data_IF_793542996371
#
_entry.id   IF_793542996371
#
_cell.length_a   1.000
_cell.length_b   1.000
_cell.length_c   1.000
_cell.angle_alpha   90.00
_cell.angle_beta   90.00
_cell.angle_gamma   90.00
#
_symmetry.space_group_name_H-M   'P 1'
#
loop_
_entity.id
_entity.type
_entity.pdbx_description
1 polymer ?
#
# COMPACT_ATOMS: atom_id res chain seq x y z
N UNK A 1 -30.16 -38.95 50.66
CA UNK A 1 -30.12 -38.49 49.33
C UNK A 1 -30.58 -36.91 49.46
N UNK A 2 -29.66 -35.48 48.52
CA UNK A 2 -29.69 -34.79 49.21
C UNK A 2 -30.59 -33.64 48.57
N UNK A 3 -31.26 -33.21 49.59
CA UNK A 3 -32.80 -32.26 48.83
C UNK A 3 -32.07 -30.42 49.02
N UNK A 4 -31.10 -30.50 49.52
CA UNK A 4 -30.24 -29.00 49.37
C UNK A 4 -30.19 -28.77 47.90
N UNK A 5 -29.10 -30.08 47.31
CA UNK A 5 -28.54 -30.16 45.84
C UNK A 5 -29.90 -29.66 44.68
N UNK A 6 -31.05 -30.10 44.93
CA UNK A 6 -32.12 -30.39 44.21
C UNK A 6 -32.76 -28.75 43.88
N UNK A 7 -32.73 -27.72 45.13
CA UNK A 7 -33.16 -26.65 45.41
C UNK A 7 -32.55 -25.71 44.97
N UNK A 8 -30.87 -26.09 44.74
CA UNK A 8 -30.08 -24.97 43.99
C UNK A 8 -30.15 -24.79 42.66
N UNK A 9 -30.51 -25.95 42.33
CA UNK A 9 -30.30 -26.56 40.66
C UNK A 9 -31.94 -25.63 40.08
N UNK A 10 -32.60 -25.54 40.87
CA UNK A 10 -34.09 -25.14 40.56
C UNK A 10 -33.69 -23.51 40.88
N UNK A 11 -33.36 -22.75 41.69
CA UNK A 11 -32.97 -21.62 41.50
C UNK A 11 -32.05 -21.14 40.55
N UNK A 12 -31.10 -21.53 40.10
CA UNK A 12 -30.48 -21.31 38.81
C UNK A 12 -30.99 -21.70 38.04
N UNK A 13 -32.31 -22.35 37.27
CA UNK A 13 -33.02 -22.51 36.36
C UNK A 13 -33.83 -21.44 36.06
N UNK A 14 -34.82 -20.73 37.08
CA UNK A 14 -35.06 -19.71 37.43
C UNK A 14 -34.56 -18.17 37.33
N UNK A 15 -33.59 -18.15 37.50
CA UNK A 15 -32.70 -16.43 37.16
C UNK A 15 -32.37 -16.99 35.32
N UNK A 16 -32.34 -17.94 34.81
CA UNK A 16 -32.02 -17.73 33.46
C UNK A 16 -33.10 -18.02 32.62
N UNK A 17 -34.16 -17.90 33.09
CA UNK A 17 -35.31 -17.87 32.56
C UNK A 17 -35.83 -16.02 32.27
N UNK A 18 -35.31 -15.21 33.26
CA UNK A 18 -35.22 -13.84 33.75
C UNK A 18 -34.73 -13.02 32.81
N UNK A 19 -33.62 -13.60 31.69
CA UNK A 19 -33.02 -12.34 30.34
C UNK A 19 -33.73 -12.17 29.20
N UNK A 20 -35.03 -12.59 29.16
CA UNK A 20 -35.42 -12.60 28.08
C UNK A 20 -36.36 -10.85 28.45
N UNK A 21 -35.67 -9.60 28.67
CA UNK A 21 -35.41 -8.33 28.32
C UNK A 21 -36.38 -8.70 26.98
N UNK A 22 -38.00 -7.97 26.76
CA UNK A 22 -38.62 -7.63 26.16
C UNK A 22 -37.66 -6.56 25.54
N UNK A 23 -37.15 -6.88 23.85
CA UNK A 23 -36.49 -6.12 23.30
C UNK A 23 -37.59 -5.04 22.98
N UNK A 24 -37.59 -3.40 23.56
CA UNK A 24 -38.04 -2.79 22.90
C UNK A 24 -38.65 -2.95 21.29
N UNK A 25 -39.51 -2.72 20.98
CA UNK A 25 -39.77 -2.54 19.68
C UNK A 25 -38.79 -1.70 18.66
N UNK A 26 -37.69 -1.74 18.26
CA UNK A 26 -36.26 -0.99 17.76
C UNK A 26 -37.52 -0.39 16.05
N UNK A 27 -38.06 1.08 16.45
CA UNK A 27 -38.34 1.71 15.13
C UNK A 27 -37.40 1.56 14.10
N UNK A 28 -37.46 1.66 12.92
CA UNK A 28 -36.70 1.76 11.91
C UNK A 28 -35.99 2.60 11.89
N UNK A 29 -36.39 4.21 11.99
CA UNK A 29 -35.61 5.03 12.05
C UNK A 29 -34.34 4.69 13.34
N UNK A 30 -34.22 4.22 14.33
CA UNK A 30 -33.59 3.89 14.96
C UNK A 30 -32.75 2.71 14.59
N UNK A 31 -33.13 2.05 14.14
CA UNK A 31 -32.45 0.80 13.73
C UNK A 31 -31.45 1.22 12.40
N UNK A 32 -31.99 2.11 11.56
CA UNK A 32 -30.88 3.03 10.27
C UNK A 32 -30.32 3.82 10.82
N UNK A 33 -30.03 4.48 11.82
CA UNK A 33 -29.35 5.60 12.38
C UNK A 33 -27.94 3.95 13.00
N UNK A 34 -28.60 3.50 13.85
CA UNK A 34 -27.55 2.37 14.48
C UNK A 34 -27.02 1.37 13.30
N UNK A 35 -27.47 1.51 12.12
CA UNK A 35 -26.75 0.93 10.95
C UNK A 35 -25.83 2.24 10.58
N UNK A 36 -26.16 3.10 10.13
CA UNK A 36 -25.55 4.18 9.50
C UNK A 36 -24.05 4.10 10.77
N UNK A 37 -23.66 4.34 11.86
CA UNK A 37 -23.52 4.20 12.86
C UNK A 37 -22.09 3.51 12.87
N UNK A 38 -22.67 2.36 12.69
CA UNK A 38 -21.95 0.88 13.20
C UNK A 38 -21.24 0.43 11.53
N UNK A 39 -22.17 0.65 10.59
CA UNK A 39 -21.34 0.21 9.16
C UNK A 39 -20.28 0.04 8.75
N UNK A 40 -19.49 -0.86 9.03
CA UNK A 40 -18.06 -1.26 8.42
C UNK A 40 -17.82 -1.14 6.98
N UNK A 41 -18.86 -1.32 6.64
CA UNK A 41 -19.12 -1.16 5.00
C UNK A 41 -18.93 0.60 4.57
N UNK A 42 -19.93 1.61 5.16
CA UNK A 42 -19.61 2.88 5.04
C UNK A 42 -18.64 3.52 5.80
N UNK A 43 -18.02 2.79 6.47
CA UNK A 43 -16.48 3.50 7.29
C UNK A 43 -15.17 3.30 5.69
N UNK A 44 -16.02 1.72 5.46
CA UNK A 44 -14.95 1.47 3.98
C UNK A 44 -15.06 2.60 3.37
N UNK A 45 -16.25 2.97 3.05
CA UNK A 45 -16.80 3.27 1.42
C UNK A 45 -16.40 5.21 1.70
N UNK A 46 -16.54 5.57 3.09
CA UNK A 46 -16.07 7.33 3.59
C UNK A 46 -14.22 6.99 3.60
N UNK A 47 -13.46 6.31 3.73
CA UNK A 47 -12.20 6.11 3.72
C UNK A 47 -11.79 6.08 1.99
N UNK A 48 -12.24 5.53 1.54
CA UNK A 48 -12.08 5.01 -0.33
C UNK A 48 -12.42 6.38 -0.99
N UNK A 49 -13.32 7.68 0.03
CA UNK A 49 -13.51 8.49 -0.99
C UNK A 49 -12.36 9.59 -0.17
N UNK A 50 -12.02 9.50 1.11
CA UNK A 50 -11.41 9.99 1.42
C UNK A 50 -9.73 9.94 0.30
N UNK A 51 -9.06 8.91 0.50
CA UNK A 51 -8.00 8.02 -0.26
C UNK A 51 -7.94 8.50 -1.37
N UNK A 52 -8.96 8.61 -2.24
CA UNK A 52 -9.11 9.20 -3.57
C UNK A 52 -9.49 11.07 -3.62
N UNK A 53 -9.17 11.40 -2.61
CA UNK A 53 -9.13 13.17 -2.65
C UNK A 53 -7.67 13.35 -1.96
N UNK A 54 -7.33 12.34 -1.34
CA UNK A 54 -5.74 12.79 -1.24
C UNK A 54 -5.01 12.53 -3.30
N UNK A 55 -5.26 11.38 -2.91
CA UNK A 55 -4.26 10.89 -4.43
C UNK A 55 -5.05 12.23 -5.53
N UNK A 56 -5.77 12.80 -5.64
CA UNK A 56 -6.39 13.89 -6.34
C UNK A 56 -5.54 15.25 -5.74
N UNK A 57 -5.15 15.12 -3.97
CA UNK A 57 -4.90 16.94 -4.04
C UNK A 57 -3.02 16.09 -4.44
N UNK A 58 -2.57 14.93 -4.50
CA UNK A 58 -0.84 14.63 -4.79
C UNK A 58 -0.65 15.24 -6.02
N UNK A 59 -1.88 14.60 -7.36
CA UNK A 59 -1.88 14.98 -8.78
C UNK A 59 -1.61 16.41 -8.71
N UNK A 60 -2.63 17.61 -8.32
CA UNK A 60 -2.69 18.61 -8.42
C UNK A 60 -0.83 19.59 -8.50
N UNK A 61 -0.38 18.70 -7.76
CA UNK A 61 0.91 19.13 -7.54
C UNK A 61 2.05 19.09 -8.59
N UNK A 62 1.79 17.92 -9.57
CA UNK A 62 2.84 17.06 -10.16
C UNK A 62 2.78 18.23 -11.18
N UNK A 63 2.83 19.29 -11.64
CA UNK A 63 2.64 20.62 -12.45
C UNK A 63 4.11 21.42 -12.06
N UNK A 64 3.91 21.23 -10.75
CA UNK A 64 4.98 22.02 -9.89
C UNK A 64 6.68 21.64 -10.18
N UNK A 65 7.33 22.49 -9.89
CA UNK A 65 9.22 21.74 -9.58
C UNK A 65 9.07 20.48 -8.26
N UNK A 66 9.33 19.49 -8.19
CA UNK A 66 9.98 18.69 -7.60
C UNK A 66 11.52 18.68 -7.05
N UNK A 67 12.00 18.57 -6.28
CA UNK A 67 12.89 18.54 -5.25
C UNK A 67 13.41 17.35 -4.48
N UNK A 68 14.31 16.54 -4.83
CA UNK A 68 14.56 15.09 -4.52
C UNK A 68 15.99 15.61 -3.66
N UNK A 69 16.01 14.83 -2.63
CA UNK A 69 17.08 14.77 -1.36
C UNK A 69 17.53 13.18 -1.42
N UNK A 70 18.87 13.25 -2.22
CA UNK A 70 18.84 11.50 -1.98
C UNK A 70 20.45 11.44 -1.02
N UNK A 71 20.95 10.45 0.20
CA UNK A 71 22.03 10.37 0.39
C UNK A 71 21.94 9.07 0.28
N UNK A 72 23.49 8.49 0.02
CA UNK A 72 23.66 7.10 -0.01
C UNK A 72 25.42 6.75 0.42
N UNK A 73 25.40 5.75 0.73
CA UNK A 73 26.50 5.71 0.82
C UNK A 73 27.17 4.22 -0.09
N UNK A 74 28.12 4.71 -0.47
CA UNK A 74 28.52 4.07 -1.91
C UNK A 74 29.91 3.41 -1.30
N UNK A 75 29.75 1.83 -1.72
CA UNK A 75 31.61 0.70 -1.54
C UNK A 75 31.10 0.42 -2.74
N UNK A 76 32.47 0.89 -3.31
CA UNK A 76 32.61 -0.42 -4.49
C UNK A 76 34.47 -0.31 -4.60
N UNK A 77 34.57 -2.04 -4.98
CA UNK A 77 36.08 -2.02 -5.30
C UNK A 77 36.03 -1.98 -6.50
N UNK A 78 36.99 -1.68 -7.98
CA UNK A 78 36.90 -2.13 -9.27
C UNK A 78 38.30 -2.34 -9.28
N UNK A 79 38.80 -3.56 -9.37
CA UNK A 79 40.10 -4.39 -9.84
C UNK A 79 40.72 -4.55 -11.51
N UNK A 80 41.43 -3.37 -12.01
CA UNK A 80 41.69 -3.81 -13.54
C UNK A 80 43.09 -4.54 -13.52
N UNK A 81 42.68 -5.86 -13.98
CA UNK A 81 44.09 -6.56 -14.19
C UNK A 81 43.95 -7.20 -16.05
N UNK A 82 45.24 -6.73 -16.76
CA UNK A 82 45.25 -6.42 -17.45
C UNK A 82 47.30 -6.89 -17.44
N UNK A 83 47.01 -8.44 -18.43
CA UNK A 83 48.62 -8.99 -18.69
C UNK A 83 48.39 -9.47 -19.69
N UNK A 84 49.41 -8.62 -20.74
CA UNK A 84 49.43 -8.87 -22.08
C UNK A 84 51.04 -8.94 -22.31
N UNK A 85 51.12 -10.47 -22.85
CA UNK A 85 52.47 -10.99 -23.97
C UNK A 85 52.54 -10.41 -24.72
N UNK A 86 53.39 -9.50 -25.45
CA UNK A 86 54.13 -9.52 -26.18
C UNK A 86 55.02 -10.52 -27.15
N UNK A 87 55.20 -10.97 -27.61
CA UNK A 87 56.06 -11.77 -28.24
C UNK A 87 57.67 -10.89 -29.30
N UNK A 88 58.33 -11.45 -28.41
CA UNK A 88 59.55 -10.57 -28.97
C UNK A 88 59.89 -10.78 -30.21
N UNK A 89 59.82 -10.09 -31.41
CA UNK A 89 60.16 -10.59 -32.61
C UNK A 89 61.52 -10.53 -33.14
N UNK A 90 62.31 -10.04 -32.09
CA UNK A 90 64.16 -10.25 -32.15
C UNK A 90 64.22 -11.30 -31.33
N UNK A 91 63.51 -12.27 -30.53
CA UNK A 91 63.83 -13.96 -30.16
C UNK A 91 64.37 -14.85 -30.85
N UNK A 92 65.52 -14.92 -31.26
CA UNK A 92 66.21 -15.84 -32.22
C UNK A 92 67.06 -15.66 -33.00
N UNK A 93 66.97 -14.05 -32.92
CA UNK A 93 68.45 -13.29 -33.89
C UNK A 93 69.68 -13.74 -33.67
N UNK A 94 70.35 -14.26 -34.72
CA UNK A 94 71.66 -14.82 -34.17
C UNK A 94 72.54 -13.32 -33.81
N UNK A 95 72.18 -12.84 -32.17
CA UNK A 95 72.84 -11.75 -31.62
C UNK A 95 74.00 -11.79 -30.42
N UNK A 96 75.14 -11.11 -30.40
CA UNK A 96 75.76 -11.65 -29.10
C UNK A 96 75.47 -11.98 -27.37
N UNK A 97 74.30 -11.74 -27.45
CA UNK A 97 73.25 -11.62 -26.28
C UNK A 97 71.79 -12.63 -26.57
N UNK A 98 71.40 -13.10 -25.45
CA UNK A 98 70.14 -13.61 -25.51
C UNK A 98 68.96 -12.82 -25.15
N UNK A 99 68.05 -12.45 -25.71
CA UNK A 99 67.15 -11.60 -25.48
C UNK A 99 65.50 -12.60 -25.02
N UNK A 100 64.94 -11.90 -24.23
CA UNK A 100 63.61 -13.54 -23.78
C UNK A 100 63.01 -13.14 -24.76
N UNK A 101 62.29 -14.42 -25.19
CA UNK A 101 61.08 -14.80 -25.91
C UNK A 101 60.33 -13.68 -25.76
N UNK A 102 59.63 -13.46 -25.17
CA UNK A 102 58.11 -12.31 -24.89
C UNK A 102 58.76 -11.10 -23.84
N UNK A 103 58.21 -9.71 -24.07
CA UNK A 103 57.67 -8.91 -22.97
C UNK A 103 56.49 -9.02 -22.22
N UNK A 104 56.53 -8.87 -20.96
CA UNK A 104 54.74 -9.30 -20.04
C UNK A 104 55.12 -7.67 -19.86
N UNK A 105 53.66 -6.84 -20.42
CA UNK A 105 53.30 -5.71 -19.66
C UNK A 105 52.10 -5.83 -19.01
N UNK A 106 51.88 -5.47 -17.30
CA UNK A 106 50.97 -5.71 -17.09
C UNK A 106 50.59 -4.40 -16.10
N UNK A 107 49.48 -4.17 -16.29
CA UNK A 107 48.87 -2.86 -15.86
C UNK A 107 47.58 -3.70 -14.39
N UNK A 108 48.01 -3.35 -13.47
CA UNK A 108 47.51 -3.58 -11.92
C UNK A 108 47.24 -2.46 -11.76
N UNK A 109 45.13 -2.38 -11.29
CA UNK A 109 45.07 -0.93 -11.23
C UNK A 109 43.94 -1.23 -10.14
N UNK A 110 43.86 -0.80 -8.68
CA UNK A 110 43.05 -0.98 -8.01
C UNK A 110 42.52 -0.02 -7.66
N UNK A 111 41.20 0.42 -8.08
CA UNK A 111 39.93 1.44 -7.55
C UNK A 111 39.04 1.08 -6.35
N UNK A 112 39.25 1.84 -5.29
CA UNK A 112 38.21 1.79 -4.48
C UNK A 112 37.41 3.02 -4.11
N UNK A 113 36.12 2.91 -4.24
CA UNK A 113 35.24 4.18 -4.52
C UNK A 113 34.48 3.78 -2.56
N UNK A 114 34.87 4.90 -1.81
CA UNK A 114 33.84 4.00 -0.16
C UNK A 114 33.85 5.46 0.15
N UNK A 115 32.27 6.27 0.35
CA UNK A 115 32.28 7.74 0.98
C UNK A 115 30.80 7.57 1.31
N UNK A 116 30.36 8.47 1.59
CA UNK A 116 28.69 9.52 1.60
C UNK A 116 28.80 9.67 0.12
N UNK A 117 27.70 10.07 -0.26
CA UNK A 117 27.22 10.72 -1.43
C UNK A 117 25.72 11.36 -1.16
N UNK A 118 25.37 12.73 -1.14
CA UNK A 118 24.71 13.35 -1.30
C UNK A 118 24.78 14.16 -2.52
N UNK A 119 23.08 13.94 -3.07
CA UNK A 119 22.91 14.17 -4.71
C UNK A 119 21.12 15.24 -3.88
N UNK A 120 21.54 16.46 -4.54
CA UNK A 120 19.76 16.93 -4.80
C UNK A 120 19.29 17.07 -6.23
N UNK A 121 18.60 16.55 -6.42
CA UNK A 121 17.90 17.23 -7.68
C UNK A 121 16.20 17.29 -8.18
N UNK A 122 16.47 18.77 -8.67
CA UNK A 122 15.39 19.40 -8.98
C UNK A 122 14.82 19.03 -10.45
N UNK A 123 13.64 18.43 -10.54
CA UNK A 123 12.74 18.48 -11.63
C UNK A 123 11.46 19.28 -11.84
N UNK A 124 11.46 19.74 -12.74
CA UNK A 124 10.29 20.58 -13.51
C UNK A 124 9.65 19.70 -14.81
N UNK A 125 8.73 19.44 -14.58
CA UNK A 125 8.16 19.31 -15.93
C UNK A 125 7.58 20.60 -16.84
N UNK A 126 8.19 21.01 -17.60
CA UNK A 126 7.54 22.42 -18.42
C UNK A 126 6.73 21.89 -19.48
N UNK A 127 7.29 21.08 -20.33
CA UNK A 127 5.86 20.76 -21.24
C UNK A 127 5.66 18.72 -21.05
N UNK A 128 4.33 18.54 -20.81
CA UNK A 128 4.05 17.04 -20.90
C UNK A 128 2.57 16.71 -21.73
N UNK A 129 2.53 17.16 -22.91
CA UNK A 129 1.47 16.80 -23.95
C UNK A 129 -0.12 16.84 -23.57
N UNK A 130 0.12 17.66 -22.80
CA UNK A 130 -1.57 17.06 -21.83
C UNK A 130 -1.48 15.81 -20.86
N UNK A 131 -0.41 15.28 -20.46
CA UNK A 131 -0.54 14.39 -19.64
C UNK A 131 -0.71 14.51 -18.01
N UNK A 132 -0.20 15.27 -17.97
CA UNK A 132 -0.34 15.73 -16.12
C UNK A 132 -2.10 16.13 -16.19
N UNK A 133 -2.61 17.13 -16.94
CA UNK A 133 -3.79 17.41 -16.76
C UNK A 133 -4.75 16.64 -17.08
N UNK A 134 -4.57 15.76 -18.14
CA UNK A 134 -5.58 14.25 -18.35
C UNK A 134 -5.16 13.52 -16.65
N UNK A 135 -4.57 13.76 -16.48
CA UNK A 135 -3.67 12.61 -15.03
C UNK A 135 -5.39 13.27 -13.89
N UNK A 136 -4.58 15.07 -13.65
CA UNK A 136 -5.95 15.72 -12.42
C UNK A 136 -6.92 15.68 -13.15
N UNK A 137 -7.92 15.50 -14.13
CA UNK A 137 -9.03 15.32 -14.95
C UNK A 137 -9.53 14.13 -14.11
N UNK A 138 -8.80 12.70 -14.80
CA UNK A 138 -9.20 10.93 -14.71
C UNK A 138 -9.52 11.15 -12.41
N UNK A 139 -8.28 11.97 -11.67
CA UNK A 139 -8.33 12.08 -10.55
C UNK A 139 -9.71 12.67 -10.08
N UNK A 140 -10.25 14.15 -10.54
CA UNK A 140 -11.29 14.22 -10.09
C UNK A 140 -12.49 13.15 -10.19
N UNK A 141 -12.69 12.45 -11.56
CA UNK A 141 -13.70 11.63 -11.81
C UNK A 141 -13.83 10.23 -11.15
N UNK A 142 -12.42 10.10 -10.79
CA UNK A 142 -12.36 8.94 -9.94
C UNK A 142 -12.37 9.03 -7.77
N UNK A 143 -12.19 10.56 -8.01
CA UNK A 143 -12.96 11.26 -6.52
C UNK A 143 -14.81 11.21 -6.65
N UNK A 144 -15.61 11.55 -7.91
CA UNK A 144 -17.32 11.50 -8.08
C UNK A 144 -17.37 10.06 -8.41
N UNK A 145 -16.91 9.08 -8.95
CA UNK A 145 -17.00 7.45 -8.68
C UNK A 145 -17.08 7.16 -7.31
N UNK A 146 -16.11 7.24 -6.56
CA UNK A 146 -16.28 6.74 -5.41
C UNK A 146 -17.13 7.55 -4.29
N UNK A 147 -17.07 8.43 -4.46
CA UNK A 147 -18.90 9.47 -4.24
C UNK A 147 -20.07 8.80 -4.66
N UNK A 148 -19.79 8.34 -5.79
CA UNK A 148 -21.14 7.25 -6.21
C UNK A 148 -21.26 6.43 -5.38
N UNK A 149 -20.19 5.61 -5.56
CA UNK A 149 -20.24 4.26 -4.95
C UNK A 149 -20.64 4.00 -3.37
N UNK A 150 -20.28 5.30 -2.46
CA UNK A 150 -20.91 5.41 -1.29
C UNK A 150 -22.32 5.39 -1.05
N UNK A 151 -22.57 5.78 -2.00
CA UNK A 151 -24.24 6.79 -2.26
C UNK A 151 -25.06 5.20 -2.77
N UNK A 152 -24.16 4.84 -3.38
CA UNK A 152 -24.87 2.83 -3.95
C UNK A 152 -24.73 1.79 -2.36
N UNK A 153 -23.75 2.09 -1.81
CA UNK A 153 -23.61 0.96 -0.63
C UNK A 153 -24.36 1.48 0.57
N UNK A 154 -24.49 2.89 0.71
CA UNK A 154 -25.86 3.64 1.65
C UNK A 154 -27.41 3.12 1.04
N UNK A 155 -27.55 2.67 0.05
CA UNK A 155 -29.52 2.62 -0.38
C UNK A 155 -29.08 1.10 -0.02
N UNK A 156 -28.00 0.57 -0.90
CA UNK A 156 -28.15 -1.22 -0.86
C UNK A 156 -28.33 -0.88 0.69
N UNK A 157 -27.53 -0.97 1.36
CA UNK A 157 -27.40 -1.44 3.17
C UNK A 157 -29.31 -0.97 3.42
N UNK A 158 -29.86 0.17 2.83
CA UNK A 158 -31.19 0.43 3.32
C UNK A 158 -31.94 0.37 2.99
N UNK A 159 -32.07 -0.72 1.76
CA UNK A 159 -32.78 -1.64 1.12
C UNK A 159 -33.14 -3.08 2.15
N UNK A 160 -31.45 -3.35 2.57
CA UNK A 160 -31.27 -4.86 3.04
C UNK A 160 -31.96 -4.46 4.71
N UNK A 161 -31.95 -3.61 4.80
CA UNK A 161 -32.42 -3.30 6.62
C UNK A 161 -33.73 -3.25 6.65
N UNK A 162 -34.35 -2.80 5.24
CA UNK A 162 -36.07 -2.83 4.98
C UNK A 162 -36.25 -4.73 4.81
N UNK A 163 -35.38 -5.02 4.13
CA UNK A 163 -35.79 -6.17 3.78
C UNK A 163 -36.16 -7.10 5.41
N UNK A 164 -34.96 -7.20 5.94
CA UNK A 164 -35.03 -7.51 7.30
C UNK A 164 -35.91 -7.44 8.33
N UNK A 165 -35.96 -5.88 8.25
CA UNK A 165 -36.70 -5.86 9.68
C UNK A 165 -38.84 -5.91 9.22
N UNK A 166 -39.23 -5.53 7.88
CA UNK A 166 -40.33 -5.64 7.67
C UNK A 166 -40.57 -7.35 7.72
N UNK A 167 -39.10 -8.41 6.87
CA UNK A 167 -39.23 -9.80 7.46
C UNK A 167 -39.67 -10.16 8.12
N UNK A 168 -39.11 -9.59 9.32
CA UNK A 168 -38.86 -10.21 10.97
C UNK A 168 -40.02 -9.64 11.68
N UNK A 169 -41.03 -8.53 11.27
CA UNK A 169 -42.06 -8.58 11.61
C UNK A 169 -42.98 -8.91 10.86
N UNK A 170 -43.49 -9.78 9.47
CA UNK A 170 -44.07 -10.32 8.94
C UNK A 170 -44.25 -11.94 9.92
N UNK A 171 -42.76 -12.42 9.96
CA UNK A 171 -42.77 -13.52 10.98
C UNK A 171 -42.93 -13.48 12.08
N UNK A 172 -43.44 -12.39 12.65
CA UNK A 172 -44.06 -12.32 14.22
C UNK A 172 -45.20 -12.42 14.05
N UNK A 173 -45.63 -11.74 13.15
CA UNK A 173 -46.92 -11.50 12.61
C UNK A 173 -48.45 -13.06 12.47
N UNK A 174 -47.21 -14.10 12.16
CA UNK A 174 -47.90 -15.49 11.91
C UNK A 174 -47.98 -16.52 13.07
#
# INVERSE_FOLDING_TARGET
>A
MNKPIQLAFAALALCAAQQCSAALPLSFPVARDWLYERSDKLKASEEQVQSKRETQKSLETLGGPTVTLQAMQIAGQKKIDIDKSIPNPLAGAPLPIQLPGSFSVGVHEKMSLNGPRVAATATWPIYTGGKISAMQDASKYAVDEAVAQKRADSEDLDAQLAGYYFGTQLALSV
#
